data_IF_490781805634
#
_entry.id   IF_490781805634
#
_cell.length_a   1.000
_cell.length_b   1.000
_cell.length_c   1.000
_cell.angle_alpha   90.00
_cell.angle_beta   90.00
_cell.angle_gamma   90.00
#
_symmetry.space_group_name_H-M   'P 1'
#
loop_
_entity.id
_entity.type
_entity.pdbx_description
1 polymer ?
#
# COMPACT_ATOMS: atom_id res chain seq x y z
N UNK A 1 -12.57 56.97 9.19
CA UNK A 1 -13.18 55.35 9.38
C UNK A 1 -11.88 54.56 8.77
N UNK A 2 -11.18 53.91 9.91
CA UNK A 2 -10.06 52.94 9.22
C UNK A 2 -10.93 51.81 9.42
N UNK A 3 -10.72 50.62 8.27
CA UNK A 3 -10.87 49.04 8.06
C UNK A 3 -10.27 48.18 7.28
N UNK A 4 -9.50 48.54 6.72
CA UNK A 4 -8.86 47.63 5.77
C UNK A 4 -7.44 46.87 6.16
N UNK A 5 -8.07 45.79 6.78
CA UNK A 5 -7.43 44.83 7.27
C UNK A 5 -7.06 43.38 7.48
N UNK A 6 -7.80 42.98 6.11
CA UNK A 6 -8.67 41.64 6.09
C UNK A 6 -7.98 41.22 4.58
N UNK A 7 -7.08 41.75 3.28
CA UNK A 7 -6.21 41.51 2.68
C UNK A 7 -5.13 41.20 2.64
N UNK A 8 -4.23 40.94 3.82
CA UNK A 8 -2.92 41.00 4.23
C UNK A 8 -2.78 39.59 4.54
N UNK A 9 -3.71 38.74 5.24
CA UNK A 9 -3.81 37.56 5.99
C UNK A 9 -3.69 36.21 4.52
N UNK A 10 -4.16 36.30 3.19
CA UNK A 10 -4.15 35.92 2.14
C UNK A 10 -2.78 36.17 1.60
N UNK A 11 -1.69 37.38 1.36
CA UNK A 11 -1.08 37.14 0.63
C UNK A 11 0.79 36.65 1.57
N UNK A 12 0.70 36.94 2.84
CA UNK A 12 1.55 35.88 3.42
C UNK A 12 1.43 34.55 3.91
N UNK A 13 0.39 34.04 3.29
CA UNK A 13 0.39 32.39 3.10
C UNK A 13 1.25 32.16 1.29
N UNK A 14 1.12 33.06 0.68
CA UNK A 14 1.42 32.40 -0.86
C UNK A 14 3.22 32.75 -0.79
N UNK A 15 4.24 33.40 0.58
CA UNK A 15 5.51 34.12 -0.22
C UNK A 15 6.54 33.24 0.38
N UNK A 16 6.06 32.46 1.18
CA UNK A 16 6.90 31.53 1.34
C UNK A 16 7.60 30.05 1.06
N UNK A 17 6.90 29.90 0.17
CA UNK A 17 6.06 28.35 -0.25
C UNK A 17 7.97 27.61 -1.40
N UNK A 18 8.88 28.43 -1.46
CA UNK A 18 9.69 27.81 -2.42
C UNK A 18 11.37 27.59 -2.01
N UNK A 19 11.34 28.07 -0.95
CA UNK A 19 12.72 27.63 -0.05
C UNK A 19 12.70 26.57 1.38
N UNK A 20 11.36 26.36 1.73
CA UNK A 20 10.66 25.66 2.81
C UNK A 20 10.30 24.49 2.27
N UNK A 21 9.64 24.29 0.97
CA UNK A 21 9.32 23.12 0.31
C UNK A 21 9.89 22.14 0.53
N UNK A 22 10.96 21.88 0.12
CA UNK A 22 12.07 20.99 -0.11
C UNK A 22 12.23 20.53 1.66
N UNK A 23 12.09 21.20 2.58
CA UNK A 23 12.06 20.62 3.49
C UNK A 23 11.05 20.23 4.34
N UNK A 24 10.07 20.73 4.45
CA UNK A 24 8.63 20.23 4.33
C UNK A 24 8.01 19.29 4.13
N UNK A 25 8.79 19.04 2.35
CA UNK A 25 8.32 18.03 1.83
C UNK A 25 9.32 16.57 2.32
N UNK A 26 10.26 17.08 3.32
CA UNK A 26 11.36 15.97 3.47
C UNK A 26 10.73 15.76 4.47
N UNK A 27 10.34 16.44 5.43
CA UNK A 27 9.65 15.56 7.15
C UNK A 27 8.35 15.40 6.59
N UNK A 28 7.67 15.62 6.12
CA UNK A 28 6.51 14.52 5.45
C UNK A 28 6.78 13.11 4.80
N UNK A 29 7.70 13.15 3.90
CA UNK A 29 8.58 11.90 3.96
C UNK A 29 8.72 10.96 4.97
N UNK A 30 9.30 11.34 5.77
CA UNK A 30 10.07 10.96 6.92
C UNK A 30 8.73 10.59 8.00
N UNK A 31 7.74 11.65 8.34
CA UNK A 31 6.37 11.16 8.70
C UNK A 31 5.81 10.29 8.33
N UNK A 32 5.44 10.03 7.24
CA UNK A 32 5.05 8.75 6.14
C UNK A 32 5.47 7.64 6.43
N UNK A 33 6.62 7.49 6.06
CA UNK A 33 7.59 6.42 6.42
C UNK A 33 7.34 5.75 8.18
N UNK A 34 7.46 6.29 8.95
CA UNK A 34 7.05 5.95 10.27
C UNK A 34 6.01 5.22 10.23
N UNK A 35 4.69 6.48 9.97
CA UNK A 35 3.00 5.65 9.52
C UNK A 35 2.96 4.57 8.76
N UNK A 36 3.92 4.21 7.38
CA UNK A 36 4.06 2.98 7.06
C UNK A 36 4.43 1.99 7.61
N UNK A 37 5.67 2.30 8.50
CA UNK A 37 6.10 1.02 9.15
C UNK A 37 5.40 0.17 10.30
N UNK A 38 4.61 1.14 11.23
CA UNK A 38 3.52 0.99 12.10
C UNK A 38 2.18 0.29 11.25
N UNK A 39 1.78 0.88 10.02
CA UNK A 39 0.84 -0.04 9.24
C UNK A 39 1.00 -1.34 9.02
N UNK A 40 2.62 -2.06 8.44
CA UNK A 40 3.04 -3.02 8.17
C UNK A 40 2.68 -4.29 9.34
N UNK A 41 2.69 -3.55 10.86
CA UNK A 41 2.67 -4.43 11.97
C UNK A 41 1.13 -4.61 11.78
N UNK A 42 0.51 -4.14 12.01
CA UNK A 42 -1.13 -4.16 12.02
C UNK A 42 -1.32 -5.21 10.54
N UNK A 43 -1.13 -4.50 9.60
CA UNK A 43 -1.35 -5.27 8.14
C UNK A 43 -1.01 -6.80 8.20
N UNK A 44 0.48 -7.12 9.04
CA UNK A 44 0.70 -8.63 8.97
C UNK A 44 -0.71 -8.94 9.75
N UNK A 45 -1.05 -8.66 10.86
CA UNK A 45 -1.68 -9.27 11.82
C UNK A 45 -3.23 -9.15 11.60
N UNK A 46 -3.61 -8.39 10.73
CA UNK A 46 -5.13 -8.96 9.91
C UNK A 46 -4.82 -9.08 8.72
N UNK A 47 -3.82 -9.19 7.60
CA UNK A 47 -3.78 -9.87 6.50
C UNK A 47 -3.17 -11.18 6.63
N UNK A 48 -2.70 -11.93 7.67
CA UNK A 48 -2.26 -13.12 7.57
C UNK A 48 -3.33 -14.44 8.05
N UNK A 49 -4.38 -13.66 8.89
CA UNK A 49 -5.49 -14.89 8.87
C UNK A 49 -6.47 -14.38 8.25
N UNK A 50 -6.55 -13.24 7.29
CA UNK A 50 -7.93 -13.55 6.68
C UNK A 50 -6.92 -14.04 5.12
N UNK A 51 -5.82 -14.06 4.89
CA UNK A 51 -5.05 -14.94 3.67
C UNK A 51 -5.20 -16.36 3.67
N UNK A 52 -4.12 -16.36 5.28
CA UNK A 52 -4.38 -17.51 5.90
C UNK A 52 -6.05 -18.32 5.44
N UNK A 53 -6.86 -18.22 6.00
CA UNK A 53 -8.57 -18.39 5.85
C UNK A 53 -8.80 -18.18 4.50
N UNK A 54 -8.67 -16.97 3.60
CA UNK A 54 -9.03 -17.64 2.21
C UNK A 54 -8.15 -18.33 1.41
N UNK A 55 -6.71 -18.58 1.52
CA UNK A 55 -6.20 -19.57 0.78
C UNK A 55 -6.33 -21.00 1.28
N UNK A 56 -6.62 -21.22 2.71
CA UNK A 56 -6.75 -22.39 3.48
C UNK A 56 -8.21 -22.80 3.17
N UNK A 57 -9.53 -22.34 2.51
CA UNK A 57 -10.20 -22.63 2.10
C UNK A 57 -10.41 -22.93 0.66
N UNK A 58 -10.01 -21.88 -0.11
CA UNK A 58 -10.58 -22.08 -1.70
C UNK A 58 -9.29 -22.21 -2.45
N UNK A 59 -7.80 -22.08 -1.99
CA UNK A 59 -7.00 -22.75 -2.55
C UNK A 59 -6.68 -24.07 -2.29
N UNK A 60 -7.09 -24.94 -1.61
CA UNK A 60 -7.15 -26.26 -0.79
C UNK A 60 -7.66 -26.80 -2.34
N UNK A 61 -9.13 -26.61 -2.56
CA UNK A 61 -9.62 -27.39 -3.30
C UNK A 61 -9.26 -27.16 -5.26
N UNK A 62 -8.59 -25.92 -4.83
CA UNK A 62 -7.91 -25.57 -6.40
C UNK A 62 -6.88 -26.45 -6.51
N UNK A 63 -5.67 -26.07 -5.44
CA UNK A 63 -4.79 -26.63 -5.76
C UNK A 63 -4.96 -28.96 -5.93
N UNK A 64 -5.89 -28.95 -4.87
CA UNK A 64 -6.13 -30.75 -5.15
C UNK A 64 -6.31 -31.08 -6.60
N UNK A 65 -7.42 -30.17 -7.08
CA UNK A 65 -7.80 -30.41 -8.19
C UNK A 65 -6.79 -29.90 -9.29
N UNK A 66 -5.81 -29.46 -9.27
CA UNK A 66 -4.82 -28.99 -10.24
C UNK A 66 -3.83 -29.85 -9.63
N UNK A 67 -3.62 -30.82 -8.68
CA UNK A 67 -2.62 -32.04 -8.41
C UNK A 67 -2.79 -32.89 -8.83
N UNK A 68 -4.97 -32.96 -8.64
CA UNK A 68 -5.15 -34.45 -9.64
C UNK A 68 -5.12 -34.42 -11.02
N UNK A 69 -5.30 -33.12 -11.68
CA UNK A 69 -5.02 -33.25 -12.94
C UNK A 69 -3.69 -33.41 -13.52
N UNK A 70 -2.79 -32.70 -13.13
CA UNK A 70 -1.28 -32.72 -13.34
C UNK A 70 -0.44 -33.39 -12.73
N UNK A 71 -0.44 -33.93 -11.68
CA UNK A 71 0.69 -34.49 -10.94
C UNK A 71 1.58 -33.79 -10.17
N UNK A 72 2.23 -34.21 -9.84
CA UNK A 72 3.57 -33.72 -9.47
C UNK A 72 5.11 -33.57 -9.80
N UNK A 73 4.22 -33.18 -11.45
CA UNK A 73 5.48 -33.07 -12.75
C UNK A 73 5.31 -31.67 -12.69
N UNK A 74 6.35 -31.12 -13.88
CA UNK A 74 6.56 -30.02 -14.20
C UNK A 74 5.77 -29.57 -15.06
N UNK A 75 4.44 -30.52 -15.30
CA UNK A 75 3.26 -29.76 -15.74
C UNK A 75 2.52 -29.44 -14.82
N UNK A 76 2.71 -29.50 -13.51
CA UNK A 76 2.39 -28.90 -12.92
C UNK A 76 2.49 -27.13 -12.35
N UNK A 77 3.81 -26.76 -12.87
CA UNK A 77 4.05 -25.59 -12.82
C UNK A 77 3.88 -25.22 -14.10
N UNK A 78 4.38 -25.52 -15.36
CA UNK A 78 4.41 -25.23 -16.60
C UNK A 78 3.12 -25.24 -17.58
N UNK A 79 2.29 -25.92 -16.77
CA UNK A 79 0.81 -25.89 -17.57
C UNK A 79 0.93 -26.42 -18.83
N UNK A 80 0.06 -27.45 -19.14
CA UNK A 80 0.39 -28.42 -20.46
C UNK A 80 0.03 -27.28 -21.91
N UNK A 81 1.08 -26.89 -22.05
CA UNK A 81 1.28 -26.62 -23.53
C UNK A 81 1.21 -27.35 -24.78
N UNK A 82 -0.08 -27.78 -24.69
CA UNK A 82 -0.43 -28.36 -26.17
C UNK A 82 -0.17 -27.21 -27.29
N UNK A 83 0.67 -27.85 -28.08
CA UNK A 83 0.27 -27.14 -29.06
C UNK A 83 -0.45 -28.39 -29.88
#
# INVERSE_FOLDING_TARGET
MPGSIQSLDTLSISSDGSYDSDDEDRLAEQEWQESIQQLQQLFAIVLLPYLGKFLGRRWSHWAYARYVRFGLGKTFFLGDRSL
#
